data_IF_554812971387
#
_entry.id   IF_554812971387
#
_cell.length_a   1.000
_cell.length_b   1.000
_cell.length_c   1.000
_cell.angle_alpha   90.00
_cell.angle_beta   90.00
_cell.angle_gamma   90.00
#
_symmetry.space_group_name_H-M   'P 1'
#
loop_
_entity.id
_entity.type
_entity.pdbx_description
1 polymer ?
#
# COMPACT_ATOMS: atom_id res chain seq x y z
N UNK A 1 -37.52 5.59 -11.07
CA UNK A 1 -36.66 5.61 -9.84
C UNK A 1 -36.43 4.39 -9.12
N UNK A 2 -35.33 4.28 -9.04
CA UNK A 2 -34.45 3.02 -8.61
C UNK A 2 -35.12 2.54 -7.31
N UNK A 3 -35.30 1.49 -7.00
CA UNK A 3 -36.00 1.12 -5.54
C UNK A 3 -35.23 1.04 -4.83
N UNK A 4 -35.35 1.90 -3.39
CA UNK A 4 -34.27 2.23 -2.63
C UNK A 4 -33.91 0.92 -1.80
N UNK A 5 -34.60 -0.14 -1.47
CA UNK A 5 -34.06 -1.34 -1.20
C UNK A 5 -33.04 -2.57 -2.32
N UNK A 6 -32.70 -1.92 -3.19
CA UNK A 6 -32.03 -2.27 -4.14
C UNK A 6 -30.48 -1.66 -4.96
N UNK A 7 -30.38 -0.46 -3.88
CA UNK A 7 -29.77 0.24 -4.52
C UNK A 7 -27.87 0.74 -3.10
N UNK A 8 -27.15 0.87 -3.30
CA UNK A 8 -26.21 1.49 -2.39
C UNK A 8 -25.81 2.50 -3.23
N UNK A 9 -24.86 3.03 -1.87
CA UNK A 9 -24.26 4.60 -1.94
C UNK A 9 -22.83 4.12 -2.57
N UNK A 10 -22.07 4.79 -4.03
CA UNK A 10 -20.24 4.40 -4.67
C UNK A 10 -20.27 5.88 -4.89
N UNK A 11 -18.91 6.45 -5.19
CA UNK A 11 -18.26 6.69 -5.40
C UNK A 11 -17.86 6.56 -7.10
N UNK A 12 -18.67 6.77 -7.86
CA UNK A 12 -18.09 6.29 -9.38
C UNK A 12 -17.43 7.57 -10.18
N UNK A 13 -16.14 7.07 -10.37
CA UNK A 13 -15.46 7.81 -11.17
C UNK A 13 -15.81 7.94 -12.38
N UNK A 14 -16.53 8.79 -13.04
CA UNK A 14 -16.57 8.96 -14.89
C UNK A 14 -15.67 9.22 -15.72
N UNK A 15 -14.79 10.47 -15.46
CA UNK A 15 -13.72 10.78 -15.70
C UNK A 15 -12.13 11.05 -15.10
N UNK A 16 -11.31 11.56 -15.26
CA UNK A 16 -10.44 12.24 -14.66
C UNK A 16 -10.86 13.14 -13.96
N UNK A 17 -10.60 13.62 -12.72
CA UNK A 17 -10.96 14.72 -12.12
C UNK A 17 -10.56 14.76 -10.15
N UNK A 18 -10.72 16.06 -9.93
CA UNK A 18 -10.34 16.47 -8.93
C UNK A 18 -10.63 16.07 -7.59
N UNK A 19 -9.99 15.37 -6.44
CA UNK A 19 -10.57 15.36 -5.01
C UNK A 19 -11.84 15.85 -4.83
N UNK A 20 -12.34 17.32 -4.84
CA UNK A 20 -13.53 18.05 -4.73
C UNK A 20 -14.81 17.55 -5.80
N UNK A 21 -14.20 17.08 -6.88
CA UNK A 21 -15.53 16.27 -7.88
C UNK A 21 -16.13 14.59 -7.00
N UNK A 22 -15.02 13.66 -6.53
CA UNK A 22 -15.56 13.04 -5.96
C UNK A 22 -16.92 13.44 -5.54
N UNK A 23 -18.09 12.80 -6.04
CA UNK A 23 -19.29 12.35 -5.10
C UNK A 23 -19.59 11.07 -5.24
N UNK A 24 -21.04 11.15 -4.00
CA UNK A 24 -21.55 9.98 -3.67
C UNK A 24 -22.71 9.55 -4.92
N UNK A 25 -23.23 8.53 -5.52
CA UNK A 25 -23.98 8.33 -5.84
C UNK A 25 -24.70 6.88 -5.44
N UNK A 26 -25.98 7.27 -5.95
CA UNK A 26 -26.72 6.01 -5.77
C UNK A 26 -26.64 4.77 -6.92
N UNK A 27 -26.33 3.91 -6.53
CA UNK A 27 -26.19 2.75 -8.11
C UNK A 27 -26.76 1.44 -7.37
N UNK A 28 -27.22 0.47 -8.53
CA UNK A 28 -27.53 -0.55 -8.11
C UNK A 28 -26.57 -1.65 -7.28
N UNK A 29 -26.96 -2.34 -6.35
CA UNK A 29 -26.21 -3.32 -5.86
C UNK A 29 -25.83 -4.41 -6.88
N UNK A 30 -24.61 -4.81 -6.74
CA UNK A 30 -24.36 -5.63 -8.16
C UNK A 30 -24.89 -7.29 -7.84
N UNK A 31 -25.70 -7.83 -8.66
CA UNK A 31 -25.80 -9.45 -8.74
C UNK A 31 -24.64 -9.75 -8.50
N UNK A 32 -24.79 -11.36 -7.32
CA UNK A 32 -23.93 -12.23 -7.36
C UNK A 32 -23.85 -13.04 -8.73
N UNK A 33 -23.51 -13.62 -9.28
CA UNK A 33 -22.74 -14.89 -10.16
C UNK A 33 -21.95 -15.66 -9.69
N UNK A 34 -22.02 -16.87 -10.57
CA UNK A 34 -21.25 -18.31 -10.07
C UNK A 34 -19.72 -17.60 -10.20
N UNK A 35 -18.75 -18.52 -9.13
CA UNK A 35 -17.61 -17.89 -8.80
C UNK A 35 -17.18 -16.65 -7.84
N UNK A 36 -18.43 -15.50 -7.68
CA UNK A 36 -18.16 -14.07 -7.60
C UNK A 36 -19.03 -14.07 -5.61
N UNK A 37 -18.76 -13.98 -4.90
CA UNK A 37 -19.45 -13.09 -3.66
C UNK A 37 -19.39 -11.95 -3.40
N UNK A 38 -20.35 -11.33 -2.79
CA UNK A 38 -20.83 -10.72 -2.65
C UNK A 38 -20.46 -10.02 -0.91
N UNK A 39 -19.30 -9.31 -0.84
CA UNK A 39 -19.00 -8.73 0.32
C UNK A 39 -19.63 -7.50 0.60
N UNK A 40 -20.43 -6.92 1.84
CA UNK A 40 -20.73 -5.94 2.72
C UNK A 40 -19.38 -4.89 3.17
N UNK A 41 -18.53 -4.29 2.47
CA UNK A 41 -17.74 -3.33 2.78
C UNK A 41 -17.91 -2.69 4.45
N UNK A 42 -17.25 -2.79 5.16
CA UNK A 42 -17.05 -2.17 6.64
C UNK A 42 -15.89 -0.78 6.54
N UNK A 43 -14.66 -1.58 6.30
CA UNK A 43 -13.66 0.06 5.61
C UNK A 43 -13.14 -0.45 4.86
N UNK A 44 -12.12 0.34 4.49
CA UNK A 44 -11.18 0.84 2.81
C UNK A 44 -10.32 1.32 3.22
N UNK A 45 -8.78 1.39 3.02
CA UNK A 45 -7.76 2.26 2.81
C UNK A 45 -7.90 2.90 1.23
N UNK A 46 -7.30 3.90 1.43
CA UNK A 46 -6.79 4.88 0.90
C UNK A 46 -5.24 4.91 0.16
N UNK A 47 -4.90 4.78 -1.07
CA UNK A 47 -3.60 4.50 -1.15
C UNK A 47 -3.13 5.53 -2.56
N UNK A 48 -1.84 5.96 -2.42
CA UNK A 48 -1.77 6.69 -3.55
C UNK A 48 -2.00 5.98 -4.91
N UNK A 49 -2.24 5.22 -5.25
CA UNK A 49 -2.53 4.30 -6.75
C UNK A 49 -4.58 4.89 -7.32
N UNK A 50 -5.33 4.90 -5.99
CA UNK A 50 -6.20 5.45 -6.19
C UNK A 50 -5.99 6.97 -6.67
N UNK A 51 -5.56 7.73 -5.93
CA UNK A 51 -4.88 9.59 -6.56
C UNK A 51 -4.30 9.47 -8.18
N UNK A 52 -3.68 8.15 -8.49
CA UNK A 52 -3.39 8.19 -9.93
C UNK A 52 -4.09 7.97 -10.79
N UNK A 53 -5.20 7.12 -9.99
CA UNK A 53 -6.72 6.39 -11.02
C UNK A 53 -7.66 7.71 -11.33
N UNK A 54 -7.81 8.64 -10.28
CA UNK A 54 -8.18 9.72 -9.99
C UNK A 54 -8.03 10.76 -11.18
N UNK A 55 -6.83 10.56 -11.52
CA UNK A 55 -5.89 12.01 -11.99
C UNK A 55 -5.54 11.59 -13.44
N UNK A 56 -6.34 10.47 -13.76
CA UNK A 56 -6.07 9.71 -14.90
C UNK A 56 -4.51 9.17 -15.30
N UNK A 57 -3.93 9.03 -14.35
CA UNK A 57 -2.59 8.26 -14.58
C UNK A 57 -2.49 6.91 -14.76
N UNK A 58 -3.60 6.05 -14.86
CA UNK A 58 -4.09 4.76 -14.85
C UNK A 58 -4.70 4.63 -16.06
N UNK A 59 -3.91 4.40 -17.08
CA UNK A 59 -4.70 4.73 -18.58
C UNK A 59 -5.41 2.93 -18.80
N UNK A 60 -5.24 1.72 -18.33
CA UNK A 60 -5.20 0.70 -18.34
C UNK A 60 -6.95 0.38 -17.65
N UNK A 61 -7.48 1.56 -16.39
CA UNK A 61 -8.78 1.72 -16.21
C UNK A 61 -9.64 2.39 -16.87
N UNK A 62 -9.94 1.37 -17.25
CA UNK A 62 -11.67 1.61 -18.24
C UNK A 62 -12.93 2.43 -17.47
N UNK A 63 -12.90 3.96 -17.58
CA UNK A 63 -14.11 4.33 -17.17
C UNK A 63 -15.52 4.26 -17.74
N UNK A 64 -16.46 4.55 -16.96
CA UNK A 64 -16.95 4.58 -15.64
C UNK A 64 -16.40 3.54 -14.40
N UNK A 65 -16.28 4.03 -13.17
CA UNK A 65 -15.16 2.83 -12.75
C UNK A 65 -15.49 3.40 -11.34
N UNK A 66 -16.24 2.25 -10.68
CA UNK A 66 -15.90 2.92 -8.72
C UNK A 66 -15.04 2.24 -8.22
N UNK A 67 -13.94 3.14 -8.35
CA UNK A 67 -12.60 2.49 -7.95
C UNK A 67 -12.30 2.32 -6.42
N UNK A 68 -11.03 1.62 -6.61
CA UNK A 68 -10.92 1.31 -4.38
C UNK A 68 -9.97 -0.21 -4.96
N UNK A 69 -8.85 -0.13 -4.48
CA UNK A 69 -8.15 -1.67 -4.96
C UNK A 69 -7.91 -2.43 -3.21
N UNK A 70 -9.06 -2.40 -2.37
CA UNK A 70 -8.77 -2.80 -0.97
C UNK A 70 -9.99 -2.79 -0.59
N UNK A 71 -10.19 -4.05 0.26
CA UNK A 71 -11.43 -3.48 1.84
C UNK A 71 -11.57 -4.90 2.94
N UNK A 72 -11.66 -4.16 3.78
CA UNK A 72 -12.35 -5.73 4.63
C UNK A 72 -14.15 -5.26 5.17
N UNK A 73 -14.72 -6.69 4.86
CA UNK A 73 -15.64 -6.31 5.73
C UNK A 73 -16.30 -7.83 5.87
N UNK A 74 -17.72 -8.27 5.61
CA UNK A 74 -18.53 -9.72 5.88
C UNK A 74 -19.55 -9.88 4.84
N UNK A 75 -18.73 -11.24 4.37
CA UNK A 75 -19.59 -12.10 2.95
C UNK A 75 -21.51 -11.49 3.03
N UNK A 76 -21.54 -11.04 2.22
CA UNK A 76 -23.29 -10.60 2.16
C UNK A 76 -23.96 -11.81 1.18
N UNK A 77 -23.65 -12.00 0.47
CA UNK A 77 -24.03 -12.90 -0.53
C UNK A 77 -22.67 -14.08 -0.93
N UNK A 78 -22.56 -15.46 -0.51
CA UNK A 78 -21.69 -16.30 -0.51
C UNK A 78 -21.85 -17.03 -1.85
N UNK A 79 -22.69 -16.91 -2.53
CA UNK A 79 -23.01 -17.57 -4.20
C UNK A 79 -22.79 -19.37 -3.88
N UNK A 80 -21.84 -19.71 -5.06
CA UNK A 80 -21.68 -21.18 -4.88
C UNK A 80 -20.53 -21.19 -4.17
N UNK A 81 -19.69 -20.25 -3.72
CA UNK A 81 -18.41 -20.45 -3.07
C UNK A 81 -18.34 -21.49 -1.92
N UNK A 82 -17.10 -21.30 -0.71
CA UNK A 82 -16.79 -22.09 0.35
C UNK A 82 -17.09 -21.26 1.64
N UNK A 83 -17.01 -20.47 1.05
CA UNK A 83 -17.59 -19.13 2.44
C UNK A 83 -19.09 -19.36 2.86
N UNK A 84 -19.79 -18.08 4.21
CA UNK A 84 -20.59 -18.46 4.51
C UNK A 84 -20.77 -16.67 4.59
N UNK A 85 -22.64 -16.56 4.89
CA UNK A 85 -22.81 -15.05 5.09
C UNK A 85 -21.86 -14.85 6.44
N UNK A 86 -21.95 -13.53 6.71
CA UNK A 86 -21.25 -13.38 7.61
C UNK A 86 -19.82 -13.42 8.09
N UNK A 87 -19.37 -14.32 7.10
CA UNK A 87 -17.65 -14.64 7.51
C UNK A 87 -16.94 -13.17 7.16
N UNK A 88 -15.91 -13.05 8.08
CA UNK A 88 -15.08 -11.48 8.14
C UNK A 88 -13.97 -11.74 6.79
N UNK A 89 -14.00 -10.98 6.17
CA UNK A 89 -12.97 -11.47 4.90
C UNK A 89 -12.35 -9.83 4.55
N UNK A 90 -11.39 -10.36 3.73
CA UNK A 90 -10.75 -8.58 3.11
C UNK A 90 -10.30 -9.44 1.58
N UNK A 91 -10.40 -8.10 0.92
CA UNK A 91 -10.15 -8.43 -0.78
C UNK A 91 -9.45 -6.83 -0.89
N UNK A 92 -8.26 -7.38 -2.07
CA UNK A 92 -7.42 -6.64 -2.49
C UNK A 92 -6.72 -6.82 -3.66
N UNK A 93 -5.92 -5.79 -4.36
CA UNK A 93 -5.74 -5.73 -6.33
C UNK A 93 -6.58 -6.67 -6.97
N UNK A 94 -5.86 -7.42 -7.62
CA UNK A 94 -6.18 -8.45 -8.23
C UNK A 94 -7.27 -8.19 -9.53
N UNK A 95 -6.91 -6.72 -9.94
CA UNK A 95 -7.85 -5.83 -11.22
C UNK A 95 -9.28 -5.29 -9.71
N UNK A 96 -8.86 -5.47 -8.79
CA UNK A 96 -10.20 -4.68 -7.93
C UNK A 96 -10.21 -2.70 -8.28
N UNK A 97 -11.14 -2.46 -8.39
CA UNK A 97 -11.10 -1.16 -8.68
C UNK A 97 -10.49 -0.56 -9.83
N UNK A 98 -10.11 -1.79 -10.72
CA UNK A 98 -9.21 -1.37 -11.69
C UNK A 98 -10.11 -2.19 -13.23
N UNK A 99 -9.87 -3.29 -13.10
CA UNK A 99 -10.99 -4.51 -13.93
C UNK A 99 -12.14 -4.49 -13.79
N UNK A 100 -12.53 -4.51 -12.60
CA UNK A 100 -13.75 -4.43 -12.16
C UNK A 100 -14.08 -3.37 -11.14
N UNK A 101 -15.70 -3.34 -10.50
CA UNK A 101 -16.18 -2.53 -9.48
C UNK A 101 -15.14 -2.47 -8.21
N UNK A 102 -14.62 -1.22 -7.86
CA UNK A 102 -14.03 -1.15 -6.46
C UNK A 102 -14.89 -0.96 -5.19
N UNK A 103 -13.81 -0.80 -4.28
CA UNK A 103 -14.35 -0.79 -2.68
C UNK A 103 -14.27 0.50 -2.37
N UNK A 104 -14.99 1.80 -3.42
CA UNK A 104 -15.38 2.75 -2.62
C UNK A 104 -16.98 2.80 -2.71
N UNK A 105 -17.55 2.01 -2.29
CA UNK A 105 -19.34 1.97 -2.06
C UNK A 105 -19.56 1.05 -0.68
N UNK A 106 -20.51 0.91 -0.51
CA UNK A 106 -21.19 0.28 0.44
C UNK A 106 -21.12 -1.65 0.59
N UNK A 107 -21.25 -1.97 -1.31
CA UNK A 107 -20.79 -3.75 -1.54
C UNK A 107 -19.68 -3.42 -2.43
N UNK A 108 -18.83 -4.74 -2.60
CA UNK A 108 -18.51 -4.93 -3.49
C UNK A 108 -18.54 -6.54 -4.10
N UNK A 109 -18.54 -6.70 -5.56
CA UNK A 109 -18.56 -8.47 -6.03
C UNK A 109 -17.42 -8.28 -6.20
N UNK A 110 -17.00 -9.61 -6.32
CA UNK A 110 -15.62 -10.10 -6.31
C UNK A 110 -15.50 -11.41 -6.50
N UNK A 111 -14.66 -12.31 -7.56
CA UNK A 111 -14.05 -13.64 -7.73
C UNK A 111 -13.71 -14.24 -6.28
N UNK A 112 -14.34 -15.33 -6.02
CA UNK A 112 -14.02 -15.87 -4.69
C UNK A 112 -12.81 -16.31 -4.43
N UNK A 113 -11.85 -16.50 -5.43
CA UNK A 113 -10.60 -16.71 -5.59
C UNK A 113 -9.73 -15.70 -4.82
N UNK A 114 -10.12 -14.44 -5.24
CA UNK A 114 -9.88 -13.46 -4.28
C UNK A 114 -10.27 -12.61 -3.05
N UNK A 115 -10.82 -13.30 -2.46
CA UNK A 115 -11.02 -13.57 -1.10
C UNK A 115 -10.72 -13.84 -0.26
N UNK A 116 -10.13 -13.36 1.00
CA UNK A 116 -9.17 -14.23 2.19
C UNK A 116 -9.45 -14.19 3.40
N UNK A 117 -10.14 -15.30 3.96
CA UNK A 117 -10.19 -14.84 5.35
C UNK A 117 -9.47 -14.02 6.24
N UNK A 118 -10.42 -13.36 7.36
CA UNK A 118 -9.34 -12.78 8.46
C UNK A 118 -9.46 -13.67 9.49
N UNK A 119 -7.74 -13.81 9.77
CA UNK A 119 -7.69 -14.54 10.99
C UNK A 119 -7.33 -14.03 12.43
N UNK A 120 -6.89 -12.55 12.09
CA UNK A 120 -6.56 -11.81 13.19
C UNK A 120 -8.10 -11.65 13.98
N UNK A 121 -7.66 -11.86 15.29
CA UNK A 121 -8.26 -11.42 16.58
C UNK A 121 -8.58 -9.93 16.37
N UNK A 122 -8.26 -8.97 16.03
CA UNK A 122 -8.85 -7.42 15.67
C UNK A 122 -10.35 -7.34 15.16
N UNK A 123 -10.83 -7.20 16.03
CA UNK A 123 -12.35 -6.93 15.83
C UNK A 123 -12.45 -5.35 15.28
N UNK A 124 -11.54 -4.11 15.34
CA UNK A 124 -12.08 -2.83 14.75
C UNK A 124 -11.25 -3.27 12.99
N UNK A 125 -12.62 -2.36 12.51
CA UNK A 125 -12.21 -2.52 11.08
C UNK A 125 -11.74 -1.46 10.33
N UNK A 126 -11.61 -0.35 10.64
CA UNK A 126 -10.56 0.10 10.70
C UNK A 126 -9.16 0.11 10.64
N UNK A 127 -8.53 -1.00 11.57
CA UNK A 127 -7.55 -1.31 11.86
C UNK A 127 -7.10 -2.85 11.05
N UNK A 128 -8.57 -3.32 10.80
CA UNK A 128 -8.27 -4.47 9.53
C UNK A 128 -8.31 -4.33 8.16
N UNK A 129 -8.54 -2.93 8.09
CA UNK A 129 -9.08 -2.81 6.70
C UNK A 129 -7.27 -1.70 6.30
N UNK A 130 -6.57 -0.95 7.40
CA UNK A 130 -4.97 -0.76 7.13
C UNK A 130 -4.17 -1.89 6.98
N UNK A 131 -4.14 -3.45 6.88
CA UNK A 131 -3.27 -4.36 6.75
C UNK A 131 -3.26 -4.81 5.40
N UNK A 132 -4.38 -4.87 4.03
CA UNK A 132 -4.09 -5.87 3.42
C UNK A 132 -3.33 -5.40 2.34
N UNK A 133 -3.13 -4.11 1.45
CA UNK A 133 -2.44 -3.96 0.30
C UNK A 133 -1.58 -3.39 1.62
N UNK A 134 -1.21 -2.31 2.10
CA UNK A 134 -0.28 -1.75 2.93
C UNK A 134 0.56 -2.23 3.24
N UNK A 135 0.31 -3.62 4.18
CA UNK A 135 1.23 -4.60 4.66
C UNK A 135 2.09 -5.49 3.38
N UNK A 136 1.08 -6.00 2.40
CA UNK A 136 1.35 -6.69 1.37
C UNK A 136 2.89 -6.23 0.02
N UNK A 137 2.45 -5.01 0.46
CA UNK A 137 3.30 -4.61 -0.40
C UNK A 137 5.17 -4.29 0.13
N UNK A 138 4.38 -3.94 1.90
CA UNK A 138 5.99 -3.96 2.35
C UNK A 138 6.76 -5.16 2.59
N UNK A 139 5.88 -5.99 3.04
CA UNK A 139 6.00 -7.50 3.10
C UNK A 139 6.63 -8.21 1.65
N UNK A 140 6.11 -8.16 0.59
CA UNK A 140 6.63 -8.47 -0.37
C UNK A 140 7.89 -7.75 -1.29
N UNK A 141 8.42 -6.38 -1.08
CA UNK A 141 9.43 -5.83 -1.10
C UNK A 141 10.41 -6.25 0.02
N UNK A 142 10.32 -6.20 1.11
CA UNK A 142 11.24 -6.73 1.95
C UNK A 142 11.52 -8.38 1.82
N UNK A 143 10.49 -9.30 1.85
CA UNK A 143 10.89 -10.72 2.35
C UNK A 143 11.21 -11.34 0.94
N UNK A 144 10.80 -10.86 -0.10
CA UNK A 144 10.45 -11.40 -1.66
C UNK A 144 11.26 -10.75 -2.75
N UNK A 145 11.35 -9.27 -2.19
CA UNK A 145 12.24 -8.78 -3.42
C UNK A 145 13.24 -8.50 -3.17
N UNK A 146 13.71 -8.00 -1.71
CA UNK A 146 15.27 -7.48 -1.23
C UNK A 146 15.47 -9.08 -0.95
N UNK A 147 15.00 -9.80 -0.65
CA UNK A 147 15.24 -11.21 0.22
C UNK A 147 15.89 -10.83 1.89
N UNK A 148 15.46 -10.08 2.54
CA UNK A 148 15.89 -9.64 3.65
C UNK A 148 15.90 -10.10 4.41
N UNK A 149 17.21 -10.03 4.89
CA UNK A 149 17.83 -11.58 6.73
C UNK A 149 17.93 -10.48 7.89
N UNK A 150 17.95 -10.91 8.95
CA UNK A 150 17.78 -10.37 10.09
C UNK A 150 19.34 -9.89 10.11
N UNK A 151 20.07 -10.22 10.07
CA UNK A 151 21.05 -9.51 9.44
C UNK A 151 21.60 -7.72 8.91
N UNK A 152 20.52 -8.64 7.83
CA UNK A 152 21.17 -7.14 6.90
C UNK A 152 20.43 -5.24 7.72
N UNK A 153 21.19 -4.69 7.39
CA UNK A 153 21.00 -3.23 7.46
C UNK A 153 20.12 -2.48 6.19
N UNK A 154 19.10 -2.06 6.23
CA UNK A 154 18.22 -1.86 5.63
C UNK A 154 17.91 -0.09 5.55
N UNK A 155 18.04 0.92 4.30
CA UNK A 155 18.04 1.65 3.89
C UNK A 155 16.24 1.64 3.46
N UNK A 156 15.72 3.47 3.64
CA UNK A 156 14.31 2.91 3.28
C UNK A 156 14.19 4.69 2.41
N UNK A 157 13.87 4.49 1.34
CA UNK A 157 14.01 5.73 1.03
C UNK A 157 12.33 6.46 1.31
N UNK A 158 11.97 7.73 1.71
CA UNK A 158 10.78 8.18 1.58
C UNK A 158 10.17 7.60 2.87
N UNK A 159 10.89 7.79 3.74
CA UNK A 159 10.64 7.21 5.11
C UNK A 159 8.95 7.28 5.89
N UNK A 160 8.41 8.52 5.08
CA UNK A 160 7.34 9.17 5.80
C UNK A 160 6.02 8.89 5.65
N UNK A 161 6.06 7.89 4.26
CA UNK A 161 5.20 7.05 3.48
C UNK A 161 4.36 6.04 4.54
N UNK A 162 3.35 5.87 4.26
CA UNK A 162 2.86 4.54 4.87
C UNK A 162 3.43 3.33 4.63
N UNK A 163 3.65 2.93 3.40
CA UNK A 163 4.34 1.68 3.23
C UNK A 163 5.97 1.76 4.00
N UNK A 164 6.48 2.51 3.94
CA UNK A 164 8.12 2.71 4.73
C UNK A 164 7.95 2.93 5.96
N UNK A 165 6.40 3.22 6.78
CA UNK A 165 6.37 3.06 8.26
C UNK A 165 5.88 1.19 8.37
N UNK A 166 5.34 0.35 7.53
CA UNK A 166 4.88 -0.11 7.44
C UNK A 166 5.87 -1.51 7.57
N UNK A 167 7.17 -0.92 6.55
CA UNK A 167 8.90 -1.87 6.51
C UNK A 167 9.39 -1.61 7.53
N UNK A 168 9.21 0.29 8.15
CA UNK A 168 9.92 -0.12 9.31
C UNK A 168 9.70 -1.09 10.31
N UNK A 169 8.31 -1.22 11.08
CA UNK A 169 7.91 -2.19 11.63
C UNK A 169 7.80 -3.65 11.60
N UNK A 170 8.07 -4.05 10.13
CA UNK A 170 8.13 -5.34 10.22
C UNK A 170 9.78 -5.66 10.04
N UNK A 171 10.64 -4.88 9.47
CA UNK A 171 12.04 -4.86 9.72
C UNK A 171 12.83 -4.78 11.04
N UNK A 172 12.12 -4.09 11.74
CA UNK A 172 12.67 -3.97 13.22
C UNK A 172 11.89 -5.35 13.98
N UNK A 173 10.76 -5.75 13.47
CA UNK A 173 10.27 -6.91 14.31
C UNK A 173 11.11 -7.93 13.79
N UNK A 174 11.94 -7.70 12.22
CA UNK A 174 12.72 -9.37 12.01
C UNK A 174 14.30 -8.76 13.04
N UNK A 175 14.56 -7.79 13.65
CA UNK A 175 15.84 -7.68 13.86
C UNK A 175 17.09 -6.67 13.17
N UNK A 176 16.63 -6.23 12.29
CA UNK A 176 17.00 -5.14 11.35
C UNK A 176 17.73 -4.09 11.90
N UNK A 177 18.85 -3.39 11.28
CA UNK A 177 19.18 -2.31 11.84
C UNK A 177 18.57 -1.25 10.19
N UNK A 178 17.64 -0.26 10.76
CA UNK A 178 17.50 0.24 9.93
C UNK A 178 17.50 1.82 9.73
N UNK A 179 17.21 2.11 8.74
CA UNK A 179 18.01 3.73 8.41
C UNK A 179 16.80 4.07 7.48
N UNK A 180 15.82 5.31 8.17
CA UNK A 180 14.94 5.84 7.15
C UNK A 180 15.23 7.58 6.83
N UNK A 181 14.59 7.71 5.46
CA UNK A 181 15.19 9.05 5.07
C UNK A 181 13.91 10.29 5.18
N UNK A 182 14.30 11.43 5.34
CA UNK A 182 13.16 12.23 5.19
C UNK A 182 13.58 13.69 4.57
N UNK A 183 12.61 14.55 4.03
CA UNK A 183 12.60 15.55 3.57
C UNK A 183 13.30 16.90 4.65
N UNK A 184 12.20 16.43 5.76
CA UNK A 184 12.20 17.22 7.29
C UNK A 184 13.28 16.87 8.40
N UNK A 185 14.01 17.98 8.46
CA UNK A 185 14.54 17.87 9.68
C UNK A 185 13.31 17.01 10.79
N UNK A 186 11.90 18.34 11.12
CA UNK A 186 10.91 17.81 12.08
C UNK A 186 10.04 16.51 11.91
N UNK A 187 10.81 15.74 10.89
CA UNK A 187 10.64 14.16 11.23
C UNK A 187 11.26 12.95 11.59
N UNK A 188 12.55 13.45 11.94
CA UNK A 188 13.35 12.75 12.58
C UNK A 188 12.96 11.81 13.75
N UNK A 189 12.51 12.58 15.05
CA UNK A 189 12.13 11.87 15.80
C UNK A 189 11.01 10.78 15.99
N UNK A 190 9.91 11.39 14.80
CA UNK A 190 8.78 10.94 14.51
C UNK A 190 9.33 9.71 14.00
N UNK A 191 10.20 9.12 12.99
CA UNK A 191 10.67 7.84 12.31
C UNK A 191 11.48 7.73 13.14
N UNK A 192 12.05 8.20 14.42
CA UNK A 192 12.79 7.34 15.30
C UNK A 192 11.92 6.41 16.32
N UNK A 193 10.68 7.20 16.63
CA UNK A 193 9.76 6.74 17.58
C UNK A 193 9.12 5.43 16.83
N UNK A 194 8.63 5.74 15.38
CA UNK A 194 8.54 4.74 14.38
C UNK A 194 9.33 3.30 14.33
N UNK A 195 10.38 3.23 15.05
CA UNK A 195 11.57 2.16 15.04
C UNK A 195 12.87 2.21 14.26
N UNK A 196 12.75 3.59 13.33
CA UNK A 196 13.94 3.56 12.95
C UNK A 196 15.20 3.93 13.75
N UNK A 197 16.75 3.17 13.53
CA UNK A 197 17.35 3.31 14.33
C UNK A 197 18.52 4.90 13.77
N UNK A 198 18.63 4.90 12.33
CA UNK A 198 19.07 6.34 12.10
C UNK A 198 17.97 6.94 11.08
N UNK A 199 18.32 8.23 10.85
CA UNK A 199 17.16 8.81 10.17
C UNK A 199 18.04 9.79 9.58
N UNK A 200 18.47 9.67 8.42
CA UNK A 200 18.85 10.35 7.28
C UNK A 200 18.51 11.70 6.08
N UNK A 201 18.47 12.85 5.98
CA UNK A 201 18.17 14.16 5.35
C UNK A 201 18.04 13.41 4.05
N UNK A 202 17.32 14.21 3.29
CA UNK A 202 17.40 13.81 1.98
C UNK A 202 17.55 15.09 1.40
N UNK A 203 18.82 15.41 1.41
CA UNK A 203 19.23 17.10 1.24
C UNK A 203 20.24 16.04 0.02
N UNK A 204 21.30 17.49 -0.24
CA UNK A 204 22.82 17.45 -0.92
C UNK A 204 23.97 17.23 0.33
N UNK A 205 23.69 16.74 1.57
CA UNK A 205 24.33 16.26 2.48
C UNK A 205 24.03 14.45 2.91
N UNK A 206 22.88 13.82 1.77
CA UNK A 206 22.34 12.23 2.16
C UNK A 206 23.30 11.69 2.08
N UNK A 207 24.81 11.74 1.00
CA UNK A 207 25.95 10.60 0.48
C UNK A 207 26.90 10.93 1.60
N UNK A 208 27.27 12.47 2.54
CA UNK A 208 27.73 12.39 3.82
C UNK A 208 27.71 11.38 4.57
N UNK A 209 25.97 11.70 5.09
CA UNK A 209 25.73 11.25 6.18
C UNK A 209 25.66 9.62 6.30
N UNK A 210 25.13 8.95 5.14
CA UNK A 210 25.35 7.88 4.86
C UNK A 210 26.72 7.07 5.18
N UNK A 211 27.59 8.03 4.22
CA UNK A 211 29.33 7.74 4.75
C UNK A 211 29.76 7.36 5.65
N UNK A 212 29.02 8.43 6.59
CA UNK A 212 30.08 8.92 8.21
C UNK A 212 29.26 7.20 9.09
N UNK A 213 28.05 6.45 8.53
CA UNK A 213 27.45 5.73 9.37
C UNK A 213 27.76 4.25 8.72
N UNK A 214 27.69 4.30 7.44
CA UNK A 214 27.84 3.14 6.68
C UNK A 214 28.88 3.10 5.10
N UNK A 215 30.13 3.43 5.84
CA UNK A 215 31.33 3.69 4.56
C UNK A 215 31.14 2.67 3.40
N UNK A 216 30.94 1.62 3.79
CA UNK A 216 31.49 0.62 2.72
C UNK A 216 29.39 0.71 1.98
N UNK A 217 28.70 1.08 2.30
CA UNK A 217 27.23 1.20 1.98
C UNK A 217 26.68 0.06 3.05
N UNK A 218 24.96 -0.07 2.47
CA UNK A 218 24.03 -1.07 3.21
C UNK A 218 23.76 -2.03 2.54
N UNK A 219 23.34 -3.26 2.97
CA UNK A 219 22.69 -4.40 2.33
C UNK A 219 21.39 -4.40 1.57
N UNK A 220 20.49 -3.69 1.73
CA UNK A 220 19.56 -3.52 0.90
C UNK A 220 18.73 -1.91 1.22
N UNK A 221 17.97 -1.51 0.02
CA UNK A 221 17.48 -0.69 -0.02
C UNK A 221 16.36 -0.73 -0.50
N UNK A 222 14.83 0.14 0.25
CA UNK A 222 13.78 0.15 -0.14
C UNK A 222 13.56 1.51 -0.58
N UNK A 223 13.38 1.49 -2.61
CA UNK A 223 13.27 2.76 -2.73
C UNK A 223 11.60 2.97 -3.25
N UNK A 224 10.93 3.56 -2.15
CA UNK A 224 9.65 4.48 -2.36
C UNK A 224 9.16 5.75 -3.10
N UNK A 225 10.62 6.52 -3.32
CA UNK A 225 10.36 7.68 -4.10
C UNK A 225 10.53 7.50 -5.80
N UNK A 226 10.91 6.49 -6.07
CA UNK A 226 11.30 6.01 -7.59
C UNK A 226 12.10 6.90 -8.08
N UNK A 227 12.13 7.02 -9.72
CA UNK A 227 13.07 8.01 -10.26
C UNK A 227 14.04 8.83 -10.02
N UNK A 228 13.69 9.93 -8.93
CA UNK A 228 14.77 10.69 -8.94
C UNK A 228 15.90 10.62 -7.75
N UNK A 229 15.66 9.62 -7.30
CA UNK A 229 16.54 8.28 -6.16
C UNK A 229 17.25 7.23 -6.55
N UNK A 230 16.93 6.47 -7.09
CA UNK A 230 17.14 4.86 -7.82
C UNK A 230 18.51 5.22 -8.12
N UNK A 231 19.19 5.78 -8.83
CA UNK A 231 20.36 6.30 -9.47
C UNK A 231 21.06 6.06 -8.19
N UNK A 232 21.18 7.45 -7.15
CA UNK A 232 21.83 7.37 -6.19
C UNK A 232 21.68 6.34 -4.88
N UNK A 233 20.16 5.07 -5.01
CA UNK A 233 20.19 3.94 -4.19
C UNK A 233 20.94 2.91 -4.36
N UNK A 234 21.12 2.91 -5.59
CA UNK A 234 21.98 1.91 -6.73
C UNK A 234 23.86 2.28 -6.28
N UNK A 235 23.72 3.55 -5.47
CA UNK A 235 25.50 3.64 -5.23
C UNK A 235 25.29 3.52 -3.28
N UNK A 236 24.03 3.49 -3.23
CA UNK A 236 24.17 3.18 -1.78
C UNK A 236 23.99 2.19 -0.89
N UNK A 237 24.36 1.09 -1.89
CA UNK A 237 24.32 -0.48 -1.60
C UNK A 237 25.79 -0.85 -1.49
N UNK A 238 26.35 -1.95 -0.25
CA UNK A 238 27.95 -2.51 -0.71
C UNK A 238 27.27 -3.71 -1.68
N UNK A 239 28.30 -4.33 -2.17
CA UNK A 239 28.69 -5.56 -3.15
C UNK A 239 27.64 -6.56 -2.43
N UNK A 240 27.30 -6.94 -3.44
CA UNK A 240 25.82 -8.15 -2.86
C UNK A 240 25.03 -7.49 -2.50
N UNK A 241 24.56 -6.11 -2.34
CA UNK A 241 23.02 -5.66 -2.12
C UNK A 241 22.21 -5.54 -3.06
N UNK A 242 21.38 -5.02 -2.54
CA UNK A 242 20.32 -5.19 -3.59
C UNK A 242 19.17 -3.46 -3.31
N UNK A 243 18.50 -3.18 -4.15
CA UNK A 243 18.27 -2.32 -4.28
C UNK A 243 16.69 -2.75 -5.09
N UNK A 244 15.38 -2.60 -4.20
CA UNK A 244 14.16 -2.65 -4.32
C UNK A 244 13.06 -1.23 -4.91
N UNK A 245 13.11 -0.62 -6.07
CA UNK A 245 11.96 0.52 -6.62
C UNK A 245 10.82 -0.63 -6.09
N UNK A 246 10.05 0.04 -5.50
CA UNK A 246 8.59 -0.03 -5.33
C UNK A 246 7.43 0.91 -5.40
N UNK A 247 8.16 2.23 -5.14
CA UNK A 247 7.40 3.29 -5.08
C UNK A 247 7.74 4.30 -6.29
N UNK A 248 6.83 5.09 -6.70
CA UNK A 248 6.88 6.20 -7.69
C UNK A 248 6.65 7.56 -7.53
N UNK A 249 6.49 7.72 -6.06
CA UNK A 249 6.36 9.13 -5.98
C UNK A 249 7.09 10.36 -6.34
N UNK A 250 8.53 9.89 -7.05
CA UNK A 250 8.82 11.17 -8.12
C UNK A 250 8.57 11.12 -9.33
N UNK A 251 7.78 10.17 -10.08
CA UNK A 251 8.04 9.72 -11.50
C UNK A 251 8.07 8.29 -11.76
N UNK A 252 7.96 8.04 -12.86
CA UNK A 252 7.47 6.07 -13.79
C UNK A 252 9.21 6.15 -14.69
N UNK A 253 9.59 6.99 -15.44
CA UNK A 253 10.13 6.72 -16.21
C UNK A 253 11.76 7.06 -16.08
N UNK A 254 12.51 6.61 -15.86
CA UNK A 254 14.12 7.26 -16.07
C UNK A 254 14.68 7.40 -17.44
N UNK A 255 14.69 8.36 -17.67
CA UNK A 255 15.47 9.14 -19.06
C UNK A 255 17.25 8.51 -18.90
N UNK A 256 17.56 7.99 -20.34
CA UNK A 256 19.01 7.79 -20.15
C UNK A 256 19.46 6.89 -19.01
N UNK A 257 19.12 5.60 -19.09
CA UNK A 257 19.10 4.90 -17.78
C UNK A 257 20.28 3.80 -18.52
N UNK A 258 21.78 3.87 -18.06
CA UNK A 258 22.56 3.01 -18.61
C UNK A 258 22.42 1.76 -17.32
N UNK A 259 22.24 1.04 -17.69
CA UNK A 259 22.05 -0.62 -16.88
C UNK A 259 23.51 -0.83 -16.17
N UNK A 260 24.22 -0.73 -17.37
CA UNK A 260 26.29 -1.35 -17.13
C UNK A 260 26.65 -0.10 -16.12
N UNK A 261 26.34 0.90 -16.58
CA UNK A 261 27.27 2.17 -15.85
C UNK A 261 26.57 2.46 -14.23
N UNK A 262 25.46 2.41 -14.37
CA UNK A 262 24.22 2.66 -13.32
C UNK A 262 24.19 1.94 -12.12
N UNK A 263 24.00 0.28 -12.80
CA UNK A 263 23.98 -1.00 -11.81
C UNK A 263 25.32 -1.39 -11.33
N UNK A 264 25.86 -0.54 -9.76
CA UNK A 264 27.63 -1.20 -9.60
C UNK A 264 27.98 -2.82 -9.68
N UNK A 265 28.80 -2.98 -9.94
CA UNK A 265 28.95 -4.38 -10.34
C UNK A 265 28.90 -5.58 -8.99
N UNK A 266 28.48 -6.27 -9.45
CA UNK A 266 28.05 -7.46 -8.09
C UNK A 266 26.85 -6.68 -6.94
N UNK A 267 26.37 -5.94 -7.66
CA UNK A 267 24.87 -5.70 -6.81
C UNK A 267 23.46 -5.58 -7.82
N UNK A 268 22.44 -5.49 -7.00
CA UNK A 268 21.19 -5.98 -7.38
C UNK A 268 19.92 -5.28 -7.82
N UNK A 269 19.30 -5.02 -9.13
CA UNK A 269 18.13 -3.90 -9.18
C UNK A 269 16.61 -5.25 -9.55
N UNK A 270 16.27 -4.62 -8.37
CA UNK A 270 14.61 -5.51 -8.41
C UNK A 270 13.08 -4.65 -8.16
N UNK A 271 12.05 -5.07 -8.43
CA UNK A 271 11.10 -4.41 -8.39
C UNK A 271 10.22 -5.00 -7.55
N UNK A 272 9.09 -4.13 -6.18
CA UNK A 272 7.90 -5.21 -6.45
C UNK A 272 6.91 -4.54 -7.07
N UNK A 273 5.66 -5.40 -7.50
CA UNK A 273 4.57 -4.69 -7.61
C UNK A 273 3.53 -5.46 -7.10
N UNK A 274 2.44 -5.17 -6.00
CA UNK A 274 1.27 -5.93 -5.85
C UNK A 274 0.39 -6.08 -6.20
N UNK A 275 0.07 -5.84 -7.73
CA UNK A 275 -0.40 -6.14 -8.93
C UNK A 275 -1.26 -7.27 -9.05
N UNK A 276 -0.70 -7.76 -8.54
CA UNK A 276 -0.60 -9.74 -8.82
C UNK A 276 -0.86 -10.22 -7.03
N UNK A 277 -1.48 -10.65 -6.46
CA UNK A 277 -1.80 -11.34 -4.98
C UNK A 277 -1.68 -12.75 -5.22
N UNK A 278 -0.13 -13.41 -4.29
CA UNK A 278 -0.19 -14.49 -3.91
C UNK A 278 -0.77 -15.13 -2.58
N UNK A 279 -1.68 -15.88 -2.77
CA UNK A 279 -1.90 -16.53 -1.45
C UNK A 279 -1.35 -16.85 -0.37
N UNK A 280 0.26 -17.40 -0.84
CA UNK A 280 1.09 -18.02 0.76
C UNK A 280 1.70 -16.32 0.72
N UNK A 281 1.72 -15.73 0.24
CA UNK A 281 2.68 -14.49 0.87
C UNK A 281 1.39 -13.80 1.55
N UNK A 282 0.18 -13.63 1.22
CA UNK A 282 -0.60 -13.30 2.61
C UNK A 282 -0.74 -13.76 3.71
N UNK A 283 -0.17 -15.63 4.00
CA UNK A 283 -0.43 -16.19 4.61
C UNK A 283 1.03 -15.50 5.37
N UNK A 284 1.81 -16.31 5.07
CA UNK A 284 3.21 -15.72 5.74
C UNK A 284 3.21 -14.11 5.83
N UNK A 285 2.61 -13.32 5.40
CA UNK A 285 2.48 -11.53 5.79
C UNK A 285 1.39 -11.88 7.66
N UNK A 286 0.47 -12.47 7.32
CA UNK A 286 0.09 -12.46 8.32
C UNK A 286 0.04 -13.35 9.71
N UNK A 287 0.89 -14.12 9.50
CA UNK A 287 1.37 -15.39 10.34
C UNK A 287 2.96 -14.28 11.17
N UNK A 288 3.47 -13.46 10.13
CA UNK A 288 4.29 -12.76 10.58
C UNK A 288 4.04 -11.36 11.75
N UNK A 289 2.61 -11.49 11.36
CA UNK A 289 2.07 -9.78 12.07
C UNK A 289 1.78 -10.11 12.92
N UNK A 290 0.78 -11.57 13.19
CA UNK A 290 0.53 -12.29 14.48
C UNK A 290 1.41 -12.53 15.21
N UNK A 291 2.33 -12.93 14.79
CA UNK A 291 3.49 -13.63 16.06
C UNK A 291 4.61 -12.05 16.47
N UNK A 292 4.53 -11.42 15.43
CA UNK A 292 5.40 -9.66 16.02
C UNK A 292 4.47 -9.06 16.74
N UNK A 293 2.89 -8.84 16.82
CA UNK A 293 2.29 -7.76 17.46
C UNK A 293 2.14 -6.65 16.97
N UNK A 294 2.49 -6.31 15.47
CA UNK A 294 2.46 -5.41 14.91
C UNK A 294 0.99 -5.04 14.40
N UNK A 295 0.87 -3.86 15.15
CA UNK A 295 -0.42 -3.18 14.41
C UNK A 295 0.08 -1.90 13.55
N UNK A 296 -0.81 -1.46 12.47
CA UNK A 296 -0.71 -0.67 11.42
C UNK A 296 -1.10 0.55 11.99
N UNK A 297 -0.32 1.49 11.64
CA UNK A 297 -0.20 3.43 12.20
C UNK A 297 -1.71 3.62 11.21
N UNK A 298 -3.00 4.31 11.47
CA UNK A 298 -3.68 4.50 11.01
C UNK A 298 -3.41 6.65 11.51
N UNK A 299 -3.71 6.98 10.47
CA UNK A 299 -3.16 8.66 10.50
C UNK A 299 -4.45 9.06 10.65
N UNK A 300 -5.51 8.59 9.99
CA UNK A 300 -7.04 9.13 10.23
C UNK A 300 -7.96 8.53 9.78
N UNK A 301 -9.12 8.69 10.17
CA UNK A 301 -10.18 7.82 9.85
C UNK A 301 -11.43 8.83 8.90
N UNK A 302 -11.90 8.62 8.18
CA UNK A 302 -13.13 8.92 7.41
C UNK A 302 -13.99 8.43 7.19
N UNK A 303 -15.69 8.93 6.95
CA UNK A 303 -16.33 8.46 6.46
C UNK A 303 -16.59 8.88 5.09
N UNK A 304 -17.24 7.43 4.83
CA UNK A 304 -17.40 7.22 2.96
C UNK A 304 -18.02 9.04 2.40
N UNK A 305 -19.20 9.62 3.02
CA UNK A 305 -19.30 11.02 2.43
C UNK A 305 -18.46 11.96 2.84
N UNK A 306 -17.18 11.97 3.61
CA UNK A 306 -16.19 12.40 3.35
C UNK A 306 -14.89 11.76 2.78
N UNK A 307 -15.07 11.63 1.70
CA UNK A 307 -14.14 10.69 0.67
C UNK A 307 -13.69 12.06 -0.42
N UNK A 308 -13.60 13.08 -0.34
CA UNK A 308 -12.91 14.33 -0.71
C UNK A 308 -12.05 14.46 0.00
N UNK A 309 -12.38 14.88 0.96
CA UNK A 309 -11.17 15.29 2.27
C UNK A 309 -10.37 14.41 3.04
N UNK A 310 -10.67 12.71 2.57
CA UNK A 310 -9.60 12.02 2.88
C UNK A 310 -8.74 11.74 1.29
N UNK A 311 -9.12 12.04 0.56
CA UNK A 311 -7.86 12.28 -0.81
C UNK A 311 -7.06 13.65 -0.91
N UNK A 312 -7.84 14.76 -0.61
CA UNK A 312 -7.18 15.82 -0.07
C UNK A 312 -6.23 15.39 1.13
N UNK A 313 -6.64 14.83 2.03
CA UNK A 313 -5.67 14.56 3.91
C UNK A 313 -4.44 13.64 2.71
N UNK A 314 -4.42 13.21 2.05
CA UNK A 314 -3.44 11.90 1.68
C UNK A 314 -2.65 12.80 0.48
N UNK A 315 -3.10 13.83 -0.22
CA UNK A 315 -2.46 14.83 -1.33
C UNK A 315 -1.64 15.81 -0.31
N UNK A 316 -2.01 15.97 0.79
CA UNK A 316 -0.98 17.12 1.50
C UNK A 316 0.46 16.61 1.88
N UNK A 317 0.81 15.29 1.52
CA UNK A 317 1.59 14.77 2.02
C UNK A 317 1.99 14.82 3.56
N UNK A 318 0.84 15.12 4.72
CA UNK A 318 0.98 15.34 6.15
C UNK A 318 0.36 14.04 6.41
N UNK A 319 -0.17 12.79 5.95
CA UNK A 319 -1.16 11.80 6.51
C UNK A 319 0.30 11.13 6.94
N UNK A 320 0.79 10.66 8.18
CA UNK A 320 1.98 10.13 8.51
C UNK A 320 1.17 8.39 9.06
N UNK A 321 0.88 7.76 8.00
CA UNK A 321 0.08 6.64 8.42
C UNK A 321 -1.08 6.33 7.34
N UNK A 322 -2.07 5.17 7.48
CA UNK A 322 -2.79 4.41 6.55
C UNK A 322 -4.07 5.34 6.55
N UNK A 323 -4.67 6.20 5.38
CA UNK A 323 -6.09 6.85 5.57
C UNK A 323 -6.88 6.18 5.77
N UNK A 324 -8.45 5.73 6.34
CA UNK A 324 -9.38 4.69 6.42
C UNK A 324 -10.59 5.52 6.07
N UNK A 325 -11.11 4.51 5.49
CA UNK A 325 -12.70 5.22 5.42
C UNK A 325 -13.85 3.78 5.47
N UNK A 326 -14.39 4.24 6.90
CA UNK A 326 -15.12 3.36 7.80
C UNK A 326 -16.87 3.72 6.57
N UNK A 327 -17.46 2.45 6.10
CA UNK A 327 -18.48 2.61 5.17
C UNK A 327 -19.62 2.10 6.37
N UNK A 328 -20.29 3.10 6.80
CA UNK A 328 -21.32 2.92 8.03
C UNK A 328 -22.84 3.27 7.57
#
# INVERSE_FOLDING_TARGET
MLNKKNTMKAVVLEKPCTADELKIQNIEIPKVKNGWVLIKIKAFGINRAEIFTRDGFSPSVKLPRVIGIECAGVIEDASDSHFQKGDRVFTMMNGLGREFNGSYAEYVLVPSSQVYPITLSETDWAKLAAYPELYYTAYGSLFKSLQLKNTDTLLIRGGTSSVALASIQLAKSFGNTVIATSRSKAKVEFLKEMGADFVLIQDETFDTQLQEYFPDGVDKVLDLIGTPTLKNSLKSVKQGGIVCMTGCLGGWVIENFEPLDEIPSESYLTSFNSTIVKKDTIKEMFDFIEKHGINPRIAKIFTLNEISLAHKFLESNSANGKVIINVL
#
